data_IF_289710665313
#
_entry.id   IF_289710665313
#
_cell.length_a   1.000
_cell.length_b   1.000
_cell.length_c   1.000
_cell.angle_alpha   90.00
_cell.angle_beta   90.00
_cell.angle_gamma   90.00
#
_symmetry.space_group_name_H-M   'P 1'
#
loop_
_entity.id
_entity.type
_entity.pdbx_description
1 polymer ?
#
# COMPACT_ATOMS: atom_id res chain seq x y z
N UNK A 1 -10.22 -25.20 2.81
CA UNK A 1 -9.70 -24.45 1.38
C UNK A 1 -10.14 -22.80 1.89
N UNK A 2 -9.05 -22.19 2.07
CA UNK A 2 -8.50 -20.77 2.33
C UNK A 2 -9.21 -19.80 1.29
N UNK A 3 -10.43 -19.33 2.14
CA UNK A 3 -11.25 -18.23 1.31
C UNK A 3 -10.99 -17.47 0.22
N UNK A 4 -10.19 -17.92 -0.86
CA UNK A 4 -10.23 -16.97 -1.79
C UNK A 4 -11.56 -17.18 -2.69
N UNK A 5 -12.51 -15.69 -3.03
CA UNK A 5 -13.55 -15.82 -3.68
C UNK A 5 -12.39 -15.79 -5.11
N UNK A 6 -13.54 -16.82 -5.56
CA UNK A 6 -13.22 -17.41 -6.97
C UNK A 6 -13.29 -16.41 -7.75
N UNK A 7 -12.17 -15.34 -8.07
CA UNK A 7 -12.48 -14.65 -8.81
C UNK A 7 -12.84 -15.26 -10.34
N UNK A 8 -13.96 -15.26 -10.68
CA UNK A 8 -14.61 -16.20 -11.83
C UNK A 8 -14.49 -14.64 -12.89
N UNK A 9 -13.12 -14.43 -13.36
CA UNK A 9 -12.71 -13.31 -14.73
C UNK A 9 -13.78 -14.47 -15.92
N UNK A 10 -14.05 -14.07 -16.26
CA UNK A 10 -15.05 -14.26 -17.56
C UNK A 10 -13.88 -14.64 -18.86
N UNK A 11 -12.78 -13.81 -18.73
CA UNK A 11 -11.48 -14.38 -19.66
C UNK A 11 -11.06 -15.30 -18.90
N UNK A 12 -10.41 -15.51 -18.23
CA UNK A 12 -9.99 -17.38 -17.95
C UNK A 12 -10.91 -17.76 -18.51
N UNK A 13 -12.24 -17.90 -17.48
CA UNK A 13 -13.04 -19.25 -17.92
C UNK A 13 -13.47 -19.40 -19.37
N UNK A 14 -13.40 -18.06 -19.76
CA UNK A 14 -13.51 -18.65 -21.66
C UNK A 14 -12.08 -18.93 -21.94
N UNK A 15 -10.96 -18.91 -21.58
CA UNK A 15 -9.81 -18.63 -22.10
C UNK A 15 -9.88 -17.76 -23.30
N UNK A 16 -10.48 -16.62 -23.17
CA UNK A 16 -10.43 -15.55 -24.05
C UNK A 16 -9.55 -14.68 -23.84
N UNK A 17 -8.75 -14.01 -25.17
CA UNK A 17 -7.81 -12.37 -24.50
C UNK A 17 -8.82 -11.50 -24.41
N UNK A 18 -8.95 -9.57 -23.66
CA UNK A 18 -9.46 -8.91 -24.21
C UNK A 18 -8.71 -8.22 -25.17
N UNK A 19 -7.56 -8.62 -25.67
CA UNK A 19 -6.99 -7.61 -27.23
C UNK A 19 -7.71 -8.96 -28.02
N UNK A 20 -7.88 -9.81 -28.75
CA UNK A 20 -8.57 -10.38 -29.57
C UNK A 20 -10.08 -10.11 -29.85
N UNK A 21 -9.68 -10.33 -31.03
CA UNK A 21 -10.70 -10.15 -32.13
C UNK A 21 -12.03 -10.98 -31.57
N UNK A 22 -13.39 -10.11 -32.08
CA UNK A 22 -14.73 -10.83 -32.00
C UNK A 22 -15.02 -12.23 -32.32
N UNK A 23 -13.82 -11.92 -33.74
CA UNK A 23 -14.07 -13.19 -34.67
C UNK A 23 -13.56 -14.99 -34.25
N UNK A 24 -12.12 -14.33 -33.27
CA UNK A 24 -11.58 -15.18 -32.17
C UNK A 24 -12.16 -16.10 -31.36
N UNK A 25 -12.97 -14.70 -30.48
CA UNK A 25 -14.02 -14.88 -29.68
C UNK A 25 -15.02 -15.87 -29.79
N UNK A 26 -15.85 -15.81 -31.44
CA UNK A 26 -17.18 -16.77 -31.68
C UNK A 26 -16.22 -18.00 -32.29
N UNK A 27 -15.34 -18.05 -32.58
CA UNK A 27 -14.32 -19.46 -32.63
C UNK A 27 -14.89 -20.75 -31.37
N UNK A 28 -14.31 -19.84 -30.53
CA UNK A 28 -13.53 -20.21 -29.35
C UNK A 28 -14.95 -20.36 -28.70
N UNK A 29 -16.20 -19.67 -28.54
CA UNK A 29 -17.66 -19.92 -28.34
C UNK A 29 -18.49 -21.30 -28.89
N UNK A 30 -17.82 -21.24 -30.08
CA UNK A 30 -18.63 -22.12 -31.50
C UNK A 30 -18.10 -23.49 -31.43
N UNK A 31 -16.82 -23.56 -30.86
CA UNK A 31 -15.89 -24.73 -30.03
C UNK A 31 -16.67 -25.26 -28.75
N UNK A 32 -16.92 -24.51 -27.74
CA UNK A 32 -17.49 -24.51 -26.59
C UNK A 32 -19.36 -25.03 -26.54
N UNK A 33 -20.13 -25.03 -28.00
CA UNK A 33 -21.33 -25.46 -28.33
C UNK A 33 -21.43 -26.42 -28.48
N UNK A 34 -20.00 -26.91 -29.79
CA UNK A 34 -19.69 -27.87 -30.47
C UNK A 34 -19.36 -29.24 -29.24
N UNK A 35 -18.86 -28.95 -28.02
CA UNK A 35 -18.30 -30.26 -27.09
C UNK A 35 -19.64 -30.41 -25.97
N UNK A 36 -20.94 -28.89 -25.88
CA UNK A 36 -21.74 -29.21 -25.10
C UNK A 36 -22.80 -30.43 -26.12
N UNK A 37 -23.11 -30.07 -27.01
CA UNK A 37 -23.62 -30.96 -28.46
C UNK A 37 -23.60 -32.14 -28.48
N UNK A 38 -21.98 -32.55 -28.36
CA UNK A 38 -21.13 -34.04 -28.04
C UNK A 38 -21.66 -34.59 -26.78
N UNK A 39 -22.66 -33.96 -25.75
CA UNK A 39 -22.91 -34.55 -24.22
C UNK A 39 -21.02 -34.22 -23.30
N UNK A 40 -20.33 -33.70 -24.05
CA UNK A 40 -18.82 -33.80 -22.99
C UNK A 40 -19.17 -32.89 -21.77
N UNK A 41 -20.11 -32.17 -21.54
CA UNK A 41 -20.40 -30.96 -20.73
C UNK A 41 -21.58 -31.46 -20.21
N UNK A 42 -21.92 -30.80 -18.91
CA UNK A 42 -23.10 -30.32 -18.27
C UNK A 42 -23.88 -29.00 -18.49
N UNK A 43 -25.46 -29.41 -18.60
CA UNK A 43 -26.19 -28.41 -18.80
C UNK A 43 -25.76 -26.87 -17.66
N UNK A 44 -25.46 -27.05 -16.48
CA UNK A 44 -24.90 -26.10 -15.54
C UNK A 44 -23.77 -25.24 -16.05
N UNK A 45 -22.86 -26.29 -16.39
CA UNK A 45 -21.19 -25.87 -17.15
C UNK A 45 -21.71 -24.76 -18.28
N UNK A 46 -22.64 -25.25 -18.98
CA UNK A 46 -22.92 -24.73 -20.47
C UNK A 46 -23.37 -23.20 -19.99
N UNK A 47 -24.47 -23.56 -18.90
CA UNK A 47 -25.55 -22.25 -19.02
C UNK A 47 -24.07 -21.03 -18.46
N UNK A 48 -23.26 -21.16 -17.68
CA UNK A 48 -22.16 -20.53 -16.79
C UNK A 48 -21.44 -20.37 -18.33
N UNK A 49 -21.09 -20.50 -19.23
CA UNK A 49 -20.19 -19.90 -20.47
C UNK A 49 -20.72 -19.46 -20.89
N UNK A 50 -22.09 -19.45 -21.49
CA UNK A 50 -23.20 -18.77 -22.26
C UNK A 50 -23.49 -17.85 -21.84
N UNK A 51 -23.56 -17.84 -20.80
CA UNK A 51 -23.98 -16.47 -19.82
C UNK A 51 -23.01 -15.35 -19.77
N UNK A 52 -21.53 -16.11 -19.74
CA UNK A 52 -20.15 -15.36 -19.66
C UNK A 52 -19.82 -14.66 -20.91
N UNK A 53 -20.49 -15.61 -21.71
CA UNK A 53 -19.84 -15.07 -23.15
C UNK A 53 -21.38 -13.72 -23.39
N UNK A 54 -22.19 -13.81 -23.54
CA UNK A 54 -23.10 -12.63 -23.81
C UNK A 54 -22.30 -11.60 -22.87
N UNK A 55 -22.08 -11.80 -21.44
CA UNK A 55 -21.74 -10.62 -20.91
C UNK A 55 -20.55 -9.98 -21.38
N UNK A 56 -19.79 -10.47 -22.35
CA UNK A 56 -18.51 -10.10 -22.86
C UNK A 56 -18.86 -9.67 -24.38
N UNK A 57 -19.56 -10.11 -24.79
CA UNK A 57 -20.04 -9.78 -26.15
C UNK A 57 -20.52 -8.56 -26.60
N UNK A 58 -21.21 -7.87 -25.43
CA UNK A 58 -22.09 -6.81 -25.63
C UNK A 58 -21.02 -5.95 -25.14
N UNK A 59 -21.02 -4.57 -25.58
CA UNK A 59 -19.69 -3.55 -25.46
C UNK A 59 -20.13 -2.61 -24.20
N UNK A 60 -21.48 -2.54 -24.12
CA UNK A 60 -21.74 -2.55 -22.85
C UNK A 60 -21.52 -2.71 -21.47
N UNK A 61 -22.20 -4.28 -21.11
CA UNK A 61 -21.70 -4.73 -20.76
C UNK A 61 -20.65 -5.37 -19.79
N UNK A 62 -19.73 -5.88 -21.45
CA UNK A 62 -18.18 -5.39 -20.96
C UNK A 62 -17.76 -4.32 -20.28
N UNK A 63 -17.52 -3.53 -21.01
CA UNK A 63 -17.74 -2.19 -20.22
C UNK A 63 -17.69 -2.20 -18.52
N UNK A 64 -19.21 -2.41 -18.33
CA UNK A 64 -19.29 -2.34 -16.91
C UNK A 64 -18.25 -3.52 -16.19
N UNK A 65 -18.34 -4.87 -16.56
CA UNK A 65 -17.60 -5.73 -16.18
C UNK A 65 -16.00 -5.63 -16.25
N UNK A 66 -15.61 -4.61 -16.96
CA UNK A 66 -13.79 -4.70 -16.79
C UNK A 66 -13.81 -3.68 -15.78
N UNK A 67 -14.46 -2.55 -15.42
CA UNK A 67 -14.10 -1.81 -14.42
C UNK A 67 -14.56 -2.18 -12.99
N UNK A 68 -16.14 -2.48 -12.77
CA UNK A 68 -16.71 -2.80 -11.70
C UNK A 68 -16.56 -3.82 -11.45
N UNK A 69 -16.90 -5.35 -12.23
CA UNK A 69 -16.84 -6.73 -12.12
C UNK A 69 -18.07 -7.02 -12.12
N UNK A 70 -18.29 -8.40 -11.69
CA UNK A 70 -19.65 -9.53 -11.91
C UNK A 70 -20.13 -8.84 -10.75
N UNK A 71 -21.24 -8.81 -11.46
CA UNK A 71 -22.91 -8.50 -10.47
C UNK A 71 -23.07 -6.77 -10.25
N UNK A 72 -22.42 -6.03 -11.00
CA UNK A 72 -22.49 -4.92 -11.14
C UNK A 72 -23.90 -4.05 -11.54
N UNK A 73 -24.83 -4.96 -12.07
CA UNK A 73 -26.08 -4.50 -12.24
C UNK A 73 -26.58 -4.29 -11.17
N UNK A 74 -26.51 -4.67 -10.17
CA UNK A 74 -27.16 -4.83 -8.56
C UNK A 74 -26.91 -3.96 -7.79
N UNK A 75 -25.30 -3.05 -8.12
CA UNK A 75 -25.03 -2.33 -7.45
C UNK A 75 -24.99 -0.80 -7.91
N UNK A 76 -25.76 0.22 -7.27
CA UNK A 76 -25.79 1.44 -7.86
C UNK A 76 -24.56 2.08 -7.65
N UNK A 77 -24.20 3.43 -8.58
CA UNK A 77 -22.52 4.01 -8.46
C UNK A 77 -22.50 4.83 -7.11
N UNK A 78 -23.77 5.13 -6.63
CA UNK A 78 -23.54 5.55 -5.10
C UNK A 78 -23.09 4.81 -4.17
N UNK A 79 -23.59 3.82 -3.93
CA UNK A 79 -23.15 2.57 -2.91
C UNK A 79 -21.87 2.33 -3.32
N UNK A 80 -21.05 2.04 -4.94
CA UNK A 80 -19.94 2.20 -5.25
C UNK A 80 -19.00 2.61 -4.39
N UNK A 81 -19.49 4.28 -4.90
CA UNK A 81 -18.46 5.72 -4.48
C UNK A 81 -18.82 5.52 -2.76
N UNK A 82 -19.63 5.00 -2.34
CA UNK A 82 -19.44 4.61 -0.55
C UNK A 82 -18.54 3.97 -0.05
N UNK A 83 -18.68 2.84 -0.67
CA UNK A 83 -17.41 1.54 -0.15
C UNK A 83 -16.61 1.60 -0.66
N UNK A 84 -15.83 2.69 -1.95
CA UNK A 84 -14.89 3.46 -2.41
C UNK A 84 -14.33 4.17 -0.80
N UNK A 85 -15.10 5.40 -0.97
CA UNK A 85 -14.89 5.95 0.55
C UNK A 85 -14.64 5.78 1.51
N UNK A 86 -15.05 4.89 2.33
CA UNK A 86 -15.43 4.00 3.43
C UNK A 86 -14.07 2.91 3.33
N UNK A 87 -13.34 2.64 2.46
CA UNK A 87 -12.04 2.00 2.69
C UNK A 87 -10.58 3.23 2.58
N UNK A 88 -10.84 4.39 2.27
CA UNK A 88 -10.10 5.08 1.91
C UNK A 88 -10.05 5.76 3.48
N UNK A 89 -11.47 6.31 3.81
CA UNK A 89 -11.67 6.70 5.70
C UNK A 89 -11.12 5.92 6.42
N UNK A 90 -11.49 4.34 6.64
CA UNK A 90 -10.71 3.63 7.02
C UNK A 90 -9.18 3.35 7.35
N UNK A 91 -8.56 3.36 6.30
CA UNK A 91 -6.96 2.78 5.95
C UNK A 91 -6.87 4.66 6.44
N UNK A 92 -7.41 6.03 6.55
CA UNK A 92 -6.55 6.48 7.04
C UNK A 92 -6.82 6.48 8.68
N UNK A 93 -7.75 6.34 9.11
CA UNK A 93 -7.76 5.82 10.47
C UNK A 93 -6.56 5.29 11.41
N UNK A 94 -6.56 3.70 10.13
CA UNK A 94 -5.46 2.70 10.96
C UNK A 94 -4.55 3.33 10.62
N UNK A 95 -3.90 3.92 9.68
CA UNK A 95 -2.65 4.41 9.44
C UNK A 95 -2.44 5.60 10.96
N UNK A 96 -3.42 6.61 11.21
CA UNK A 96 -3.31 7.17 12.06
C UNK A 96 -2.66 6.86 13.02
N UNK A 97 -3.72 5.46 13.71
CA UNK A 97 -3.26 4.68 15.04
C UNK A 97 -2.31 3.98 15.17
N UNK A 98 -1.46 3.38 13.83
CA UNK A 98 -0.30 2.92 14.09
C UNK A 98 0.64 3.27 13.99
N UNK A 99 0.43 5.20 13.78
CA UNK A 99 1.92 5.83 13.33
C UNK A 99 1.72 7.02 14.61
N UNK A 100 0.77 6.86 15.51
CA UNK A 100 0.29 7.46 16.64
C UNK A 100 1.84 7.40 17.71
N UNK A 101 2.28 6.62 17.66
CA UNK A 101 3.66 6.14 18.55
C UNK A 101 5.25 6.76 18.13
N UNK A 102 5.90 8.16 18.99
CA UNK A 102 6.55 8.88 18.23
C UNK A 102 7.57 7.63 17.30
N UNK A 103 7.97 6.84 17.92
CA UNK A 103 8.84 5.75 16.93
C UNK A 103 8.15 5.37 15.20
N UNK A 104 7.21 5.53 14.90
CA UNK A 104 6.11 5.13 13.72
C UNK A 104 5.50 6.56 13.32
N UNK A 105 5.73 8.14 13.96
CA UNK A 105 5.70 9.08 13.46
C UNK A 105 5.94 9.10 11.66
N UNK A 106 7.29 9.08 11.71
CA UNK A 106 8.09 9.44 10.37
C UNK A 106 7.42 8.56 9.08
N UNK A 107 6.98 7.44 9.58
CA UNK A 107 6.16 6.19 8.94
C UNK A 107 4.58 6.84 8.40
N UNK A 108 4.48 7.23 9.06
CA UNK A 108 2.70 8.32 8.51
C UNK A 108 3.23 8.90 7.09
N UNK A 109 3.81 9.80 6.95
CA UNK A 109 4.13 10.61 5.67
C UNK A 109 4.22 9.51 4.62
N UNK A 110 5.20 8.65 4.80
CA UNK A 110 5.06 7.47 3.76
C UNK A 110 4.15 6.93 3.18
N UNK A 111 3.42 6.03 4.18
CA UNK A 111 1.79 5.57 3.79
C UNK A 111 0.98 6.09 3.80
N UNK A 112 0.33 7.83 3.97
CA UNK A 112 -0.13 8.71 3.53
C UNK A 112 -0.50 8.91 1.75
N UNK A 113 1.03 8.75 1.59
CA UNK A 113 1.29 9.28 0.30
C UNK A 113 1.70 8.46 -0.55
N UNK A 114 1.57 6.87 -0.15
CA UNK A 114 0.91 5.61 -0.77
C UNK A 114 -0.18 5.04 -0.71
N UNK A 115 -1.07 5.81 0.30
CA UNK A 115 -2.73 5.80 -0.11
C UNK A 115 -3.51 7.12 -0.74
N UNK A 116 -2.73 8.36 -1.01
CA UNK A 116 -2.85 8.99 -1.78
C UNK A 116 -2.57 8.65 -3.36
N UNK A 117 -1.45 8.26 -3.48
CA UNK A 117 -1.06 7.69 -4.54
C UNK A 117 -2.28 6.36 -5.63
N UNK A 118 -2.55 5.66 -4.21
CA UNK A 118 -3.57 4.38 -4.99
C UNK A 118 -4.90 4.98 -5.02
N UNK A 119 -5.59 6.15 -4.41
CA UNK A 119 -6.47 7.00 -4.69
C UNK A 119 -6.69 7.33 -5.94
N UNK A 120 -5.59 8.08 -6.25
CA UNK A 120 -5.39 8.65 -7.38
C UNK A 120 -5.37 8.13 -8.78
N UNK A 121 -4.59 7.07 -8.35
CA UNK A 121 -4.91 5.70 -9.41
C UNK A 121 -6.50 5.07 -9.63
N UNK A 122 -7.14 4.94 -8.43
CA UNK A 122 -7.90 4.32 -8.43
C UNK A 122 -8.79 5.49 -9.02
N UNK A 123 -9.27 6.70 -8.68
CA UNK A 123 -10.18 8.10 -9.21
C UNK A 123 -9.40 8.12 -11.08
N UNK A 124 -8.49 7.62 -11.40
CA UNK A 124 -7.71 7.82 -13.01
C UNK A 124 -8.47 6.96 -13.82
N UNK A 125 -8.68 5.38 -13.29
CA UNK A 125 -8.85 3.94 -13.78
C UNK A 125 -10.73 4.06 -13.77
N UNK A 126 -11.41 4.78 -12.71
CA UNK A 126 -12.59 4.50 -12.67
C UNK A 126 -13.45 5.87 -13.12
N UNK A 127 -12.93 7.12 -13.35
CA UNK A 127 -13.48 8.12 -13.21
C UNK A 127 -13.26 8.66 -14.94
N UNK A 128 -11.76 8.40 -15.37
CA UNK A 128 -11.44 8.52 -16.71
C UNK A 128 -11.36 7.57 -17.28
N UNK A 129 -11.81 6.78 -16.99
CA UNK A 129 -12.34 5.67 -17.34
C UNK A 129 -11.08 4.76 -18.21
N UNK A 130 -9.70 5.15 -17.69
CA UNK A 130 -8.24 4.72 -18.44
C UNK A 130 -7.93 3.39 -18.13
N UNK A 131 -7.90 2.37 -18.93
CA UNK A 131 -6.86 1.42 -18.91
C UNK A 131 -5.74 1.18 -18.62
N UNK A 132 -5.32 1.15 -17.19
CA UNK A 132 -4.09 0.61 -16.98
C UNK A 132 -3.23 -0.29 -17.38
N UNK A 133 -3.84 -1.05 -17.54
CA UNK A 133 -2.98 -2.64 -17.86
C UNK A 133 -2.42 -2.46 -19.34
N UNK A 134 -1.36 -2.79 -19.60
CA UNK A 134 -0.62 -2.88 -20.56
C UNK A 134 -1.33 -4.30 -21.24
N UNK A 135 -2.02 -4.19 -22.22
CA UNK A 135 -3.06 -5.58 -22.66
C UNK A 135 -1.51 -6.31 -23.38
N UNK A 136 -0.54 -6.07 -23.77
CA UNK A 136 0.07 -7.04 -24.17
C UNK A 136 0.97 -7.77 -23.04
N UNK A 137 0.92 -7.58 -21.70
CA UNK A 137 1.53 -8.21 -20.66
C UNK A 137 0.75 -8.72 -19.69
N UNK A 138 -0.63 -8.22 -19.32
CA UNK A 138 -1.17 -9.04 -18.73
C UNK A 138 -3.07 -9.41 -19.45
N UNK A 139 -3.15 -9.72 -20.88
CA UNK A 139 -3.74 -10.01 -21.65
C UNK A 139 -5.70 -10.49 -21.46
N UNK A 140 -5.44 -11.00 -20.01
CA UNK A 140 -6.59 -11.53 -19.45
C UNK A 140 -6.92 -10.73 -17.89
N UNK A 141 -6.04 -9.91 -17.48
CA UNK A 141 -6.28 -8.79 -16.22
C UNK A 141 -7.36 -7.88 -16.43
N UNK A 142 -8.18 -7.64 -15.77
CA UNK A 142 -8.60 -6.64 -15.77
C UNK A 142 -8.43 -5.38 -15.05
N UNK A 143 -8.67 -4.27 -15.44
CA UNK A 143 -8.39 -2.63 -14.63
C UNK A 143 -8.75 -3.22 -13.03
N UNK A 144 -10.02 -3.44 -12.96
CA UNK A 144 -10.75 -3.79 -11.52
C UNK A 144 -9.59 -4.50 -10.78
N UNK A 145 -9.05 -5.84 -11.18
CA UNK A 145 -7.98 -6.85 -10.73
C UNK A 145 -6.82 -6.22 -10.59
N UNK A 146 -6.42 -5.56 -11.40
CA UNK A 146 -5.60 -4.43 -11.33
C UNK A 146 -5.54 -3.75 -9.77
N UNK A 147 -6.91 -2.76 -9.17
CA UNK A 147 -6.80 -2.43 -8.61
C UNK A 147 -7.07 -3.29 -7.13
N UNK A 148 -7.67 -3.69 -7.18
CA UNK A 148 -8.26 -4.94 -6.60
C UNK A 148 -6.51 -5.70 -5.69
N UNK A 149 -5.89 -5.87 -6.59
CA UNK A 149 -3.85 -6.27 -6.20
C UNK A 149 -3.85 -4.98 -5.25
N UNK A 150 -3.78 -3.66 -5.94
CA UNK A 150 -3.45 -2.28 -5.32
C UNK A 150 -4.44 -2.62 -3.95
N UNK A 151 -5.23 -2.88 -3.82
CA UNK A 151 -5.92 -2.47 -2.18
C UNK A 151 -5.45 -3.88 -1.48
N UNK A 152 -4.79 -5.31 -1.93
CA UNK A 152 -4.74 -5.95 -1.49
C UNK A 152 -3.06 -5.88 -0.79
N UNK A 153 -2.25 -5.48 -1.62
CA UNK A 153 -0.60 -5.04 -1.38
C UNK A 153 -0.46 -4.04 -0.27
N UNK A 154 -1.41 -2.58 -0.39
CA UNK A 154 -1.45 -1.72 0.50
C UNK A 154 -0.72 -1.79 2.03
N UNK A 155 -1.88 -2.68 2.82
CA UNK A 155 -1.94 -3.07 4.00
C UNK A 155 -0.55 -3.80 4.13
N UNK A 156 -0.37 -4.24 3.06
CA UNK A 156 1.20 -5.12 3.57
C UNK A 156 2.38 -4.11 3.64
N UNK A 157 2.25 -3.02 2.56
CA UNK A 157 3.66 -2.03 2.58
C UNK A 157 3.39 -1.08 3.79
N UNK A 158 1.56 -0.57 4.28
CA UNK A 158 1.84 -0.03 5.20
C UNK A 158 2.67 -0.62 6.87
N UNK A 159 2.01 -2.12 6.81
CA UNK A 159 2.43 -2.97 8.00
C UNK A 159 4.22 -2.56 7.95
N UNK A 160 4.77 -3.22 6.87
CA UNK A 160 6.19 -3.09 6.35
C UNK A 160 7.00 -1.89 6.55
N UNK A 161 6.32 -0.88 6.31
CA UNK A 161 7.17 0.45 6.40
C UNK A 161 7.38 1.00 8.08
N UNK A 162 6.06 0.70 8.48
CA UNK A 162 6.03 0.80 10.18
C UNK A 162 6.65 0.46 10.78
N UNK A 163 7.29 -1.03 10.60
CA UNK A 163 8.09 -2.00 10.80
C UNK A 163 9.41 -2.10 11.13
N UNK A 164 9.87 -1.33 9.59
CA UNK A 164 10.98 -1.06 9.26
C UNK A 164 11.64 0.82 10.48
N UNK A 165 10.35 1.45 10.28
CA UNK A 165 10.78 2.77 11.29
C UNK A 165 10.57 2.79 12.98
N UNK A 166 10.01 1.46 12.71
CA UNK A 166 10.10 1.04 14.79
C UNK A 166 11.17 0.76 14.86
N UNK A 167 12.07 -0.07 14.21
CA UNK A 167 13.07 -0.93 14.59
C UNK A 167 14.31 -0.07 14.08
N UNK A 168 14.53 1.08 13.49
CA UNK A 168 15.29 2.09 13.43
C UNK A 168 15.05 3.15 13.99
N UNK A 169 13.86 3.50 14.54
CA UNK A 169 13.68 4.35 15.70
C UNK A 169 14.37 4.06 16.99
N UNK A 170 14.55 3.11 17.60
CA UNK A 170 14.83 2.38 18.38
C UNK A 170 16.09 2.26 18.45
N UNK A 171 16.81 2.29 17.50
CA UNK A 171 18.41 1.82 17.38
C UNK A 171 18.84 3.17 17.56
N UNK A 172 18.18 4.52 16.82
CA UNK A 172 18.72 5.79 16.75
C UNK A 172 18.20 6.25 18.68
N UNK A 173 17.33 6.40 19.00
CA UNK A 173 17.14 6.65 20.58
C UNK A 173 18.56 5.94 21.35
N UNK A 174 18.65 4.78 21.09
CA UNK A 174 19.85 3.95 21.69
C UNK A 174 21.27 4.65 21.94
N UNK A 175 21.34 5.10 20.31
CA UNK A 175 22.57 5.72 20.09
C UNK A 175 22.67 7.41 20.36
N UNK A 176 21.70 8.21 20.54
CA UNK A 176 21.40 9.55 20.88
C UNK A 176 21.94 9.22 22.55
N UNK A 177 21.16 8.34 23.09
CA UNK A 177 21.13 8.46 24.93
C UNK A 177 23.01 7.72 25.04
N UNK A 178 23.32 7.15 24.00
CA UNK A 178 24.70 7.02 24.46
C UNK A 178 25.91 7.65 23.91
N UNK A 179 25.31 8.43 23.05
CA UNK A 179 26.41 10.10 22.85
C UNK A 179 26.23 11.00 23.86
N UNK A 180 24.53 11.20 24.17
CA UNK A 180 24.42 12.11 25.53
C UNK A 180 25.14 12.25 26.81
N UNK A 181 25.35 10.44 27.09
CA UNK A 181 26.49 10.07 28.25
C UNK A 181 27.35 10.25 28.24
N UNK A 182 28.31 10.30 27.12
CA UNK A 182 29.55 10.53 26.74
C UNK A 182 29.99 11.99 26.80
N UNK A 183 29.17 12.60 26.24
CA UNK A 183 29.16 14.36 26.12
C UNK A 183 29.06 14.55 27.42
N UNK A 184 28.15 14.33 28.32
CA UNK A 184 28.51 14.60 29.82
C UNK A 184 29.69 14.28 30.28
N UNK A 185 29.74 13.17 30.53
CA UNK A 185 31.06 12.83 31.13
C UNK A 185 32.48 13.45 30.93
N UNK A 186 32.65 13.45 29.39
CA UNK A 186 33.31 14.53 28.85
C UNK A 186 33.45 15.94 29.18
N UNK A 187 32.23 16.71 29.07
CA UNK A 187 31.72 17.77 29.99
C UNK A 187 32.62 18.00 31.43
N UNK A 188 32.14 16.90 32.35
CA UNK A 188 32.36 16.54 33.41
C UNK A 188 33.88 16.46 34.29
N UNK A 189 34.87 15.66 32.77
CA UNK A 189 36.11 15.58 33.09
C UNK A 189 36.93 17.07 32.72
N UNK A 190 36.19 18.16 31.32
CA UNK A 190 37.00 18.93 31.13
C UNK A 190 36.85 20.09 32.54
N UNK A 191 35.53 20.23 32.93
CA UNK A 191 35.16 21.27 33.98
C UNK A 191 36.19 20.77 35.39
N UNK A 192 36.76 19.36 35.19
CA UNK A 192 37.57 18.70 36.43
C UNK A 192 39.00 19.76 36.27
N UNK A 193 39.14 19.56 34.74
CA UNK A 193 40.64 20.06 34.55
C UNK A 193 40.65 21.76 34.54
N UNK A 194 39.46 22.05 34.13
CA UNK A 194 39.85 23.74 34.29
C UNK A 194 39.73 23.98 35.74
N UNK A 195 39.23 23.46 36.93
CA UNK A 195 39.28 23.60 38.05
C UNK A 195 40.52 23.34 38.53
N UNK A 196 41.34 22.42 38.31
CA UNK A 196 42.59 21.76 38.59
C UNK A 196 43.74 23.07 38.29
N UNK A 197 43.08 23.19 36.81
CA UNK A 197 43.95 24.70 36.28
C UNK A 197 43.81 25.84 37.13
N UNK A 198 42.59 26.07 37.26
CA UNK A 198 42.18 27.53 37.97
C UNK A 198 43.12 27.39 39.18
N UNK A 199 43.34 26.52 40.21
CA UNK A 199 44.07 26.22 41.28
C UNK A 199 45.49 26.57 41.25
N UNK A 200 46.03 25.77 39.97
CA UNK A 200 47.33 26.68 39.87
C UNK A 200 47.51 27.80 39.20
N UNK A 201 46.58 28.27 38.26
CA UNK A 201 46.98 29.41 37.99
C UNK A 201 46.76 30.65 39.42
N UNK A 202 46.33 30.04 40.53
CA UNK A 202 46.09 31.49 42.05
C UNK A 202 47.54 30.49 43.01
N UNK A 203 48.91 31.14 42.67
CA UNK A 203 49.38 30.68 43.95
C UNK A 203 50.07 32.39 44.46
N UNK A 204 49.12 33.36 43.73
CA UNK A 204 50.27 34.69 43.74
C UNK A 204 49.36 35.68 44.72
N UNK A 205 47.71 35.13 45.40
CA UNK A 205 46.89 36.03 45.85
C UNK A 205 47.19 35.89 47.51
N UNK A 206 48.00 35.17 48.03
CA UNK A 206 48.16 34.71 49.38
C UNK A 206 49.84 35.09 50.18
N UNK A 207 50.47 35.90 49.07
CA UNK A 207 51.64 36.49 49.16
C UNK A 207 51.83 37.60 50.11
N UNK A 208 50.90 38.59 49.74
CA UNK A 208 51.13 39.96 49.31
C UNK A 208 50.65 40.58 50.88
N UNK A 209 50.50 40.25 52.01
CA UNK A 209 49.79 40.16 52.71
C UNK A 209 50.53 40.80 54.17
N UNK A 210 51.96 40.85 54.53
CA UNK A 210 52.69 40.86 55.34
C UNK A 210 53.83 42.03 55.05
N UNK A 211 53.38 43.54 55.24
CA UNK A 211 54.58 44.28 56.29
C UNK A 211 53.34 45.83 56.64
N UNK A 212 53.40 45.08 58.07
CA UNK A 212 53.70 46.94 58.93
C UNK A 212 54.64 47.74 58.91
N UNK A 213 54.52 49.30 58.81
CA UNK A 213 55.18 50.02 58.85
C UNK A 213 54.23 51.06 59.96
N UNK A 214 54.15 50.97 60.96
CA UNK A 214 55.22 51.93 62.20
C UNK A 214 54.45 53.79 61.91
#
# INVERSE_FOLDING_TARGET
>A
QWYWPEENNVYRMLQMSRAESRYQWSQKYAFFRKHFQAGHMSAEAWNTIDTAYDNIYNEKSRFLYDFWGPGQEEMSVYETQINVGLFYVLWIAIIYAVTTPKAAQAASKISFVALMALLAIEMTVRLTRYDPVITEIAPFTTPREYLLWGHRFFPIVVFTVVMIKKVFYVDMEKHHQRVLIHMLEKNMETVAELLEVGKELMPEAATSNKTPKK
#
